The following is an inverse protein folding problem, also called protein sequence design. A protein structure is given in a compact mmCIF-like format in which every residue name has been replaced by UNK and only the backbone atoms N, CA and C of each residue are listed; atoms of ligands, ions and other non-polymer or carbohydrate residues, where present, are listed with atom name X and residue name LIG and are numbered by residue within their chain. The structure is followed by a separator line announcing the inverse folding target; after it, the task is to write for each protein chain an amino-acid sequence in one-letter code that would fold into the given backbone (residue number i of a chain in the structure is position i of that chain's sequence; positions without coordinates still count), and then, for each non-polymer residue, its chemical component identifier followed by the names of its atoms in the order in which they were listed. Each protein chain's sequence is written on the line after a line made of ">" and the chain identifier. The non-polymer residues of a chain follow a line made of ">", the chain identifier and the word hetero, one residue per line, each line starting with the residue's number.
data_IF_086687855634
#
_entry.id   IF_086687855634
#
_cell.length_a   1.000
_cell.length_b   1.000
_cell.length_c   1.000
_cell.angle_alpha   90.00
_cell.angle_beta   90.00
_cell.angle_gamma   90.00
#
_symmetry.space_group_name_H-M   'P 1'
#
loop_
_entity.id
_entity.type
_entity.pdbx_description
1 polymer ?
#
# COMPACT_ATOMS: atom_id res chain seq x y z
N UNK A 1 -1.07 20.55 -20.71
CA UNK A 1 -0.88 18.80 -20.23
C UNK A 1 -2.08 18.17 -19.20
N UNK A 2 -3.05 17.53 -19.58
CA UNK A 2 -3.55 17.12 -18.66
C UNK A 2 -2.77 16.26 -17.39
N UNK A 3 -3.16 16.31 -16.15
CA UNK A 3 -3.27 15.85 -15.17
C UNK A 3 -3.26 14.39 -14.99
N UNK A 4 -2.60 13.37 -14.55
CA UNK A 4 -2.66 12.04 -14.28
C UNK A 4 -3.65 11.92 -13.61
N UNK A 5 -4.98 11.03 -13.82
CA UNK A 5 -5.84 10.85 -13.00
C UNK A 5 -5.27 9.25 -11.91
N UNK A 6 -5.43 9.10 -11.32
CA UNK A 6 -4.89 7.81 -10.08
C UNK A 6 -6.18 7.06 -9.36
N UNK A 7 -6.37 6.17 -9.14
CA UNK A 7 -6.82 5.60 -8.17
C UNK A 7 -6.23 4.43 -6.99
N UNK A 8 -7.20 4.93 -5.38
CA UNK A 8 -6.76 4.09 -4.71
C UNK A 8 -7.24 2.84 -5.11
N UNK A 9 -6.25 1.50 -4.35
CA UNK A 9 -6.65 0.12 -4.72
C UNK A 9 -7.05 -0.39 -3.42
N UNK A 10 -7.24 0.21 -2.43
CA UNK A 10 -7.93 -0.45 -1.05
C UNK A 10 -9.13 -0.76 -1.19
N UNK A 11 -9.60 -0.02 -2.01
CA UNK A 11 -11.77 -1.16 -2.45
C UNK A 11 -11.43 -2.67 -2.74
N UNK A 12 -10.19 -2.38 -3.00
CA UNK A 12 -10.05 -4.04 -3.99
C UNK A 12 -8.80 -4.42 -3.49
N UNK A 13 -8.57 -4.61 -1.96
CA UNK A 13 -7.39 -5.48 -1.55
C UNK A 13 -7.66 -6.79 -1.08
N UNK A 14 -8.65 -7.61 -1.63
CA UNK A 14 -9.13 -8.60 -2.13
C UNK A 14 -8.58 -9.07 -3.02
N UNK A 15 -8.32 -8.08 -4.53
CA UNK A 15 -8.25 -8.80 -5.57
C UNK A 15 -6.54 -8.59 -6.05
N UNK A 16 -5.86 -9.82 -6.62
CA UNK A 16 -4.21 -9.89 -6.83
C UNK A 16 -4.29 -8.27 -7.50
N UNK A 17 -3.30 -7.93 -7.51
CA UNK A 17 -2.52 -6.55 -8.06
C UNK A 17 -2.53 -6.62 -9.31
N UNK A 18 -2.25 -7.71 -10.08
CA UNK A 18 -2.17 -7.58 -11.57
C UNK A 18 -3.71 -7.77 -12.38
N UNK A 19 -4.33 -8.41 -11.62
CA UNK A 19 -5.99 -8.40 -12.16
C UNK A 19 -6.85 -6.85 -11.87
N UNK A 20 -6.44 -6.19 -10.77
CA UNK A 20 -6.96 -5.02 -10.60
C UNK A 20 -6.08 -4.16 -11.40
N UNK A 21 -4.90 -4.12 -12.21
CA UNK A 21 -4.04 -3.47 -12.67
C UNK A 21 -5.17 -3.84 -14.26
N UNK A 22 -5.36 -4.66 -14.78
CA UNK A 22 -6.22 -4.78 -15.65
C UNK A 22 -7.40 -4.04 -16.57
N UNK A 23 -7.98 -4.12 -14.37
CA UNK A 23 -9.29 -3.46 -14.41
C UNK A 23 -9.23 -2.12 -14.81
N UNK A 24 -8.18 -1.19 -14.03
CA UNK A 24 -8.14 -0.03 -14.03
C UNK A 24 -7.66 0.31 -15.12
N UNK A 25 -6.56 -0.13 -15.74
CA UNK A 25 -6.20 -0.07 -17.38
C UNK A 25 -7.09 0.25 -18.04
N UNK A 26 -8.12 -0.61 -18.30
CA UNK A 26 -9.68 -1.14 -19.32
C UNK A 26 -10.91 0.84 -18.57
N UNK A 27 -10.13 0.84 -17.56
CA UNK A 27 -11.77 2.07 -16.88
C UNK A 27 -10.70 3.52 -17.19
N UNK A 28 -9.66 3.40 -17.93
CA UNK A 28 -9.04 4.76 -18.36
C UNK A 28 -7.73 5.52 -17.35
N UNK A 29 -7.73 4.82 -16.55
CA UNK A 29 -6.47 5.49 -15.11
C UNK A 29 -5.23 5.44 -15.43
N UNK A 30 -4.59 6.86 -15.52
CA UNK A 30 -3.18 6.62 -15.47
C UNK A 30 -2.11 6.00 -14.52
N UNK A 31 -3.19 5.52 -13.72
CA UNK A 31 -1.99 5.50 -12.80
C UNK A 31 -3.02 5.07 -11.00
N UNK A 32 -1.89 4.05 -10.27
CA UNK A 32 -2.31 3.76 -8.91
C UNK A 32 -2.01 4.10 -7.86
N UNK A 33 -2.56 4.73 -6.70
CA UNK A 33 -1.85 4.97 -5.45
C UNK A 33 -2.47 3.78 -4.49
N UNK A 34 -1.34 2.66 -4.01
CA UNK A 34 -1.06 1.46 -3.81
C UNK A 34 -1.55 1.13 -2.85
N UNK A 35 -2.14 0.57 -1.79
CA UNK A 35 -2.39 -0.03 -0.47
C UNK A 35 -1.05 -0.84 -0.16
N UNK A 36 -0.75 -0.38 0.96
CA UNK A 36 0.47 -0.65 2.04
C UNK A 36 -0.20 -1.97 2.64
N UNK A 37 -1.06 -3.12 2.13
CA UNK A 37 -1.31 -4.29 2.28
C UNK A 37 -1.53 -5.30 1.20
N UNK A 38 -2.26 -6.62 2.04
CA UNK A 38 -2.58 -7.47 0.83
C UNK A 38 -1.43 -8.09 -0.17
N UNK A 39 -1.86 -8.02 -1.06
CA UNK A 39 -1.62 -8.22 -2.38
C UNK A 39 -0.87 -7.11 -3.76
N UNK A 40 -0.84 -5.85 -3.06
CA UNK A 40 -0.76 -4.72 -3.29
C UNK A 40 0.31 -4.44 -3.30
N UNK A 41 0.63 -4.36 -1.65
CA UNK A 41 1.91 -3.82 -1.59
C UNK A 41 2.57 -4.04 -0.26
N UNK A 42 3.48 -5.01 0.15
CA UNK A 42 3.70 -4.97 1.16
C UNK A 42 5.58 -4.83 1.63
N UNK A 43 5.25 -4.33 2.63
CA UNK A 43 6.66 -3.40 3.50
C UNK A 43 7.84 -3.70 3.49
N UNK A 44 7.31 -5.04 4.29
CA UNK A 44 8.29 -6.00 4.41
C UNK A 44 9.25 -6.70 3.31
N UNK A 45 8.66 -7.45 2.41
CA UNK A 45 8.98 -7.62 0.80
C UNK A 45 9.74 -6.81 0.36
N UNK A 46 9.19 -5.25 0.28
CA UNK A 46 9.91 -4.33 -0.21
C UNK A 46 11.15 -3.66 0.28
N UNK A 47 11.25 -4.05 1.91
CA UNK A 47 12.68 -3.97 2.84
C UNK A 47 13.79 -4.94 2.30
N UNK A 48 13.15 -6.33 2.42
CA UNK A 48 14.13 -7.28 2.02
C UNK A 48 14.61 -7.44 0.65
N UNK A 49 14.26 -6.89 -0.57
CA UNK A 49 14.21 -7.20 -2.14
C UNK A 49 14.95 -5.94 -2.54
N UNK A 50 15.86 -6.21 -3.14
CA UNK A 50 16.11 -4.56 -3.90
C UNK A 50 15.62 -4.42 -5.40
N UNK A 51 15.05 -5.84 -5.80
CA UNK A 51 14.41 -5.85 -7.11
C UNK A 51 12.39 -5.51 -6.91
N UNK A 52 11.67 -5.50 -5.65
CA UNK A 52 10.42 -5.42 -5.54
C UNK A 52 9.95 -4.67 -6.20
N UNK A 53 10.25 -3.34 -5.65
CA UNK A 53 9.71 -1.91 -6.03
C UNK A 53 9.53 -1.99 -7.65
N UNK A 54 11.02 -2.27 -8.32
CA UNK A 54 11.58 -2.36 -9.22
C UNK A 54 10.39 -3.04 -10.34
N UNK A 55 10.06 -4.80 -10.05
CA UNK A 55 9.69 -5.21 -10.67
C UNK A 55 7.73 -5.27 -10.49
N UNK A 56 7.20 -4.76 -9.69
CA UNK A 56 6.28 -4.33 -9.36
C UNK A 56 5.87 -2.89 -10.05
N UNK A 57 6.65 -2.29 -10.36
CA UNK A 57 6.20 -0.90 -11.23
C UNK A 57 6.56 -1.24 -12.83
N UNK A 58 7.47 -2.03 -13.17
CA UNK A 58 7.45 -2.84 -14.21
C UNK A 58 5.97 -3.70 -14.88
N UNK A 59 5.64 -4.34 -13.69
CA UNK A 59 4.01 -5.28 -13.74
C UNK A 59 3.11 -3.93 -13.94
N UNK A 60 3.23 -3.26 -13.44
CA UNK A 60 2.06 -2.09 -13.78
C UNK A 60 1.94 -1.29 -14.90
N UNK A 61 3.36 -1.07 -15.32
CA UNK A 61 3.65 -0.26 -16.58
C UNK A 61 3.14 -0.97 -18.09
N UNK A 62 3.23 -2.08 -17.80
CA UNK A 62 2.88 -3.27 -18.73
C UNK A 62 1.22 -3.08 -19.17
N UNK A 63 0.61 -2.82 -18.18
CA UNK A 63 -0.57 -2.38 -18.37
C UNK A 63 -0.80 -0.70 -18.61
N UNK A 64 0.42 0.09 -19.00
CA UNK A 64 0.06 1.40 -18.48
C UNK A 64 -0.30 2.11 -17.56
N UNK A 65 0.10 1.79 -16.68
CA UNK A 65 0.05 2.49 -14.91
C UNK A 65 1.21 3.01 -14.57
N UNK A 66 1.30 3.86 -13.75
CA UNK A 66 2.51 4.53 -12.81
C UNK A 66 1.70 4.57 -11.48
N UNK A 67 2.95 4.38 -10.82
CA UNK A 67 3.03 4.77 -9.17
C UNK A 67 3.18 6.10 -9.18
N UNK A 68 2.58 7.03 -8.47
CA UNK A 68 3.37 8.09 -7.70
C UNK A 68 2.92 8.28 -6.03
N UNK A 69 2.10 7.41 -5.63
CA UNK A 69 1.79 7.26 -4.23
C UNK A 69 1.82 5.78 -3.68
N UNK A 70 1.93 6.03 -2.62
CA UNK A 70 1.50 4.45 -1.65
C UNK A 70 0.57 4.90 -0.59
N UNK A 71 -0.04 4.25 0.02
CA UNK A 71 -1.16 4.50 0.82
C UNK A 71 -0.85 3.89 2.19
N UNK A 72 -0.22 4.21 3.18
CA UNK A 72 0.20 3.59 4.47
C UNK A 72 -0.82 3.66 5.66
N UNK A 73 -1.64 4.62 5.52
CA UNK A 73 -2.71 4.71 6.78
C UNK A 73 -3.33 3.39 7.49
N UNK A 74 -3.09 2.05 7.20
CA UNK A 74 -3.18 1.14 8.31
C UNK A 74 -2.37 0.94 8.98
N UNK A 75 -1.00 1.03 8.39
CA UNK A 75 0.28 0.36 8.54
C UNK A 75 1.20 1.51 9.28
N UNK A 76 0.76 2.28 8.93
CA UNK A 76 1.65 3.82 9.68
C UNK A 76 0.85 4.94 10.34
N UNK A 77 -0.78 5.05 10.42
CA UNK A 77 -1.56 5.76 10.84
C UNK A 77 -0.55 6.52 12.27
N UNK A 78 0.10 5.73 13.13
CA UNK A 78 0.25 6.00 14.47
C UNK A 78 1.49 6.27 14.66
N UNK A 79 2.23 6.67 14.14
CA UNK A 79 3.48 6.60 13.75
C UNK A 79 3.80 7.89 14.78
N UNK A 80 3.13 9.34 14.34
CA UNK A 80 3.13 10.59 15.12
C UNK A 80 2.29 10.29 16.30
N UNK A 81 1.57 9.31 16.81
CA UNK A 81 0.79 9.31 17.64
C UNK A 81 1.44 9.10 19.38
N UNK A 82 0.65 9.58 20.16
CA UNK A 82 0.52 9.13 21.68
C UNK A 82 0.12 7.64 22.04
N UNK A 83 0.70 6.56 21.64
CA UNK A 83 0.19 5.58 21.35
C UNK A 83 -0.54 4.96 22.74
N UNK A 84 -1.61 4.77 22.78
CA UNK A 84 -2.18 4.13 23.78
C UNK A 84 -3.30 2.87 23.20
N UNK A 85 -3.89 1.77 24.65
CA UNK A 85 -4.82 0.88 24.38
C UNK A 85 -6.05 1.07 23.06
N UNK A 86 -6.21 2.32 23.01
CA UNK A 86 -7.21 3.02 21.70
C UNK A 86 -6.79 2.65 20.53
N UNK A 87 -5.55 2.35 20.15
CA UNK A 87 -4.56 2.16 19.03
C UNK A 87 -5.02 0.80 18.22
N UNK A 88 -5.24 -0.33 19.68
CA UNK A 88 -5.45 -1.57 19.40
C UNK A 88 -6.63 -2.07 18.14
N UNK A 89 -7.46 -0.85 18.77
CA UNK A 89 -9.01 -1.28 17.74
C UNK A 89 -8.59 -0.81 16.26
N UNK A 90 -7.79 -0.33 15.62
CA UNK A 90 -7.21 0.56 14.75
C UNK A 90 -6.62 0.02 13.90
N UNK A 91 -5.91 -0.60 15.05
CA UNK A 91 -4.19 -0.80 13.98
C UNK A 91 -4.23 -2.63 13.83
N UNK A 92 -3.51 -2.84 12.28
CA UNK A 92 -3.60 -4.43 12.12
C UNK A 92 -3.10 -5.17 13.14
N UNK A 93 -3.25 -6.20 13.90
CA UNK A 93 -2.61 -7.16 14.83
C UNK A 93 -1.18 -7.39 14.74
N UNK A 94 -0.38 -7.46 13.89
CA UNK A 94 0.84 -7.32 12.93
C UNK A 94 1.39 -6.07 13.49
N UNK A 95 1.08 -5.11 13.18
CA UNK A 95 1.39 -3.49 13.79
C UNK A 95 1.47 -3.29 15.27
N UNK A 96 0.35 -3.98 15.71
CA UNK A 96 -0.56 -3.51 17.34
C UNK A 96 1.06 -4.58 17.79
N UNK A 97 0.95 -5.44 17.26
CA UNK A 97 2.33 -6.70 18.64
C UNK A 97 1.70 -6.64 19.75
N UNK A 98 2.75 -6.19 20.78
CA UNK A 98 2.23 -6.12 22.35
C UNK A 98 1.92 -4.87 22.22
N UNK A 99 1.81 -3.81 21.77
CA UNK A 99 1.20 -2.57 22.17
C UNK A 99 2.69 -1.52 22.49
N UNK A 100 3.78 -1.88 22.72
CA UNK A 100 4.90 -1.22 23.49
C UNK A 100 4.88 0.05 21.75
N UNK A 101 4.64 1.09 23.11
CA UNK A 101 5.02 2.73 21.87
C UNK A 101 5.85 2.47 20.90
N UNK A 102 7.18 2.39 21.20
CA UNK A 102 7.99 1.92 19.98
C UNK A 102 8.55 0.94 19.17
N UNK A 103 7.91 -0.01 19.81
CA UNK A 103 7.50 -1.15 18.68
C UNK A 103 6.53 -1.01 17.88
N UNK A 104 5.80 -0.42 17.84
CA UNK A 104 4.19 -0.23 17.17
C UNK A 104 5.17 0.98 16.22
N UNK A 105 5.75 1.76 16.45
CA UNK A 105 6.34 2.63 15.23
C UNK A 105 7.47 2.27 14.50
N UNK A 106 7.62 1.16 15.06
CA UNK A 106 8.81 0.46 14.14
C UNK A 106 8.33 -1.00 13.06
N UNK A 107 7.47 -1.79 13.42
CA UNK A 107 6.45 -2.14 12.45
C UNK A 107 5.99 -1.37 11.50
#
# INVERSE_FOLDING_TARGET
>A
MARPVTIFTGQWADLPLEELAKKTSSWGYDGLELACWGDHFDVDAALASDTYCKDKKEMLKSYGLNVWAISSHLVGQAICDNIDERHKGILPPDIWGDGDPEGVRKR
#
